data_IF_759442947854
#
_entry.id   IF_759442947854
#
_cell.length_a   1.000
_cell.length_b   1.000
_cell.length_c   1.000
_cell.angle_alpha   90.00
_cell.angle_beta   90.00
_cell.angle_gamma   90.00
#
_symmetry.space_group_name_H-M   'P 1'
#
loop_
_entity.id
_entity.type
_entity.pdbx_description
1 polymer ?
#
# COMPACT_ATOMS: atom_id res chain seq x y z
N UNK A 1 -27.99 19.45 6.25
CA UNK A 1 -26.99 20.81 5.95
C UNK A 1 -26.44 19.65 4.30
N UNK A 2 -25.93 20.79 3.66
CA UNK A 2 -26.53 20.80 2.34
C UNK A 2 -25.21 19.04 1.81
N UNK A 3 -26.05 18.21 0.60
CA UNK A 3 -25.27 17.61 -0.08
C UNK A 3 -24.76 18.97 -1.14
N UNK A 4 -23.50 18.72 -1.61
CA UNK A 4 -22.65 19.24 -2.54
C UNK A 4 -22.69 18.04 -3.75
N UNK A 5 -24.07 17.87 -4.03
CA UNK A 5 -23.78 17.04 -5.56
C UNK A 5 -23.24 17.74 -7.18
N UNK A 6 -22.06 17.81 -7.15
CA UNK A 6 -21.78 18.14 -8.49
C UNK A 6 -22.12 17.10 -9.19
N UNK A 7 -23.34 17.57 -10.10
CA UNK A 7 -24.31 16.66 -11.42
C UNK A 7 -23.21 16.84 -12.55
N UNK A 8 -22.27 15.96 -12.98
CA UNK A 8 -22.48 16.15 -14.87
C UNK A 8 -22.62 15.11 -15.40
N UNK A 9 -23.67 14.90 -15.82
CA UNK A 9 -23.83 13.55 -16.68
C UNK A 9 -23.56 14.09 -18.25
N UNK A 10 -22.66 13.44 -19.00
CA UNK A 10 -22.32 12.61 -19.95
C UNK A 10 -20.86 11.86 -19.69
N UNK A 11 -21.13 10.63 -19.41
CA UNK A 11 -19.55 9.48 -18.94
C UNK A 11 -20.25 9.24 -17.46
N UNK A 12 -19.63 8.26 -17.43
CA UNK A 12 -19.87 7.63 -15.78
C UNK A 12 -18.90 8.34 -14.46
N UNK A 13 -18.16 9.10 -15.51
CA UNK A 13 -17.20 9.55 -14.55
C UNK A 13 -17.80 10.48 -13.53
N UNK A 14 -17.72 10.11 -12.33
CA UNK A 14 -18.20 10.59 -10.83
C UNK A 14 -17.20 11.03 -9.46
N UNK A 15 -17.51 11.90 -9.02
CA UNK A 15 -16.87 11.73 -7.32
C UNK A 15 -18.18 12.23 -6.34
N UNK A 16 -18.46 11.37 -5.60
CA UNK A 16 -19.73 11.53 -4.62
C UNK A 16 -18.91 11.32 -3.29
N UNK A 17 -19.11 12.06 -2.18
CA UNK A 17 -18.80 11.67 -0.91
C UNK A 17 -19.89 11.72 0.11
N UNK A 18 -19.72 10.77 0.82
CA UNK A 18 -20.84 10.50 2.41
C UNK A 18 -19.96 10.54 3.69
N UNK A 19 -20.57 10.30 4.61
CA UNK A 19 -20.72 9.92 5.63
C UNK A 19 -20.04 8.82 5.73
N UNK A 20 -18.94 7.99 6.52
CA UNK A 20 -18.68 6.92 6.42
C UNK A 20 -18.71 6.37 8.34
N UNK A 21 -18.11 7.67 9.28
CA UNK A 21 -18.60 7.47 10.64
C UNK A 21 -17.82 8.83 11.30
N UNK A 22 -17.60 8.36 12.58
CA UNK A 22 -16.78 9.57 13.30
C UNK A 22 -15.61 9.08 14.04
N UNK A 23 -14.94 9.90 15.08
CA UNK A 23 -13.80 9.57 15.57
C UNK A 23 -14.53 9.28 16.60
N UNK A 24 -13.71 9.08 17.73
CA UNK A 24 -13.82 9.30 19.15
C UNK A 24 -13.89 10.91 19.90
N UNK A 25 -13.29 11.66 19.06
CA UNK A 25 -13.37 13.07 19.55
C UNK A 25 -14.39 14.11 17.97
N UNK A 26 -15.23 12.82 17.60
CA UNK A 26 -16.22 13.82 16.84
C UNK A 26 -16.21 14.20 15.44
N UNK A 27 -14.56 14.35 15.43
CA UNK A 27 -14.26 14.55 14.00
C UNK A 27 -14.94 13.47 13.06
N UNK A 28 -15.64 13.93 12.05
CA UNK A 28 -16.20 12.97 10.77
C UNK A 28 -15.47 12.25 9.89
N UNK A 29 -15.34 11.18 9.44
CA UNK A 29 -14.99 10.69 8.40
C UNK A 29 -15.30 10.24 7.61
N UNK A 30 -15.05 11.21 6.30
CA UNK A 30 -15.43 10.26 4.87
C UNK A 30 -15.06 9.53 4.17
N UNK A 31 -16.13 8.67 3.12
CA UNK A 31 -15.77 8.23 2.33
C UNK A 31 -15.75 8.87 0.78
N UNK A 32 -15.22 8.59 0.00
CA UNK A 32 -14.86 9.46 -1.72
C UNK A 32 -15.15 7.99 -2.50
N UNK A 33 -16.23 8.29 -2.92
CA UNK A 33 -16.60 6.98 -4.21
C UNK A 33 -16.30 7.61 -5.45
N UNK A 34 -15.08 7.22 -6.36
CA UNK A 34 -14.39 7.91 -7.95
C UNK A 34 -15.30 6.44 -8.66
N UNK A 35 -15.54 7.32 -9.66
CA UNK A 35 -15.92 5.93 -10.78
C UNK A 35 -15.50 6.42 -12.39
N UNK A 36 -14.57 5.83 -12.91
CA UNK A 36 -14.55 5.47 -14.17
C UNK A 36 -15.54 5.79 -15.38
N UNK A 37 -15.02 6.13 -17.02
CA UNK A 37 -16.20 5.85 -17.22
C UNK A 37 -16.25 4.98 -17.70
N UNK A 38 -15.47 3.96 -17.29
CA UNK A 38 -16.10 1.82 -17.91
C UNK A 38 -16.33 1.37 -16.81
N UNK A 39 -16.74 2.13 -15.74
CA UNK A 39 -17.37 1.79 -14.35
C UNK A 39 -16.79 1.07 -13.41
N UNK A 40 -15.22 1.32 -13.41
CA UNK A 40 -14.27 0.85 -12.30
C UNK A 40 -14.73 1.92 -10.98
N UNK A 41 -14.51 1.06 -10.13
CA UNK A 41 -15.25 2.14 -8.72
C UNK A 41 -14.53 1.98 -8.15
N UNK A 42 -13.10 2.87 -7.10
CA UNK A 42 -12.87 2.94 -5.78
C UNK A 42 -13.25 4.15 -4.77
N UNK A 43 -13.75 3.50 -3.74
CA UNK A 43 -13.72 4.15 -2.24
C UNK A 43 -12.48 4.43 -1.71
N UNK A 44 -12.26 5.55 -1.30
CA UNK A 44 -11.26 5.85 -0.44
C UNK A 44 -12.18 6.54 0.67
N UNK A 45 -11.91 6.15 2.15
CA UNK A 45 -11.62 6.67 3.32
C UNK A 45 -10.84 7.94 3.83
N UNK A 46 -11.12 9.18 4.47
CA UNK A 46 -10.34 10.18 4.96
C UNK A 46 -9.31 9.88 6.10
N UNK A 47 -10.11 8.90 6.93
CA UNK A 47 -8.99 7.87 7.95
C UNK A 47 -8.05 7.05 7.04
N UNK A 48 -6.69 7.21 7.29
CA UNK A 48 -5.71 6.44 7.14
C UNK A 48 -5.67 6.76 5.32
N UNK A 49 -6.41 7.85 4.60
CA UNK A 49 -6.51 7.49 2.95
C UNK A 49 -6.90 6.34 2.73
N UNK A 50 -7.71 5.58 3.38
CA UNK A 50 -7.64 4.25 2.90
C UNK A 50 -8.66 4.17 1.93
N UNK A 51 -7.95 2.95 0.82
CA UNK A 51 -8.92 2.16 -0.47
C UNK A 51 -9.77 1.57 0.79
N UNK A 52 -11.07 0.98 0.51
CA UNK A 52 -11.98 0.34 1.49
C UNK A 52 -12.39 -0.64 0.18
N UNK A 53 -12.40 -0.29 -0.98
CA UNK A 53 -13.17 -0.95 -2.02
C UNK A 53 -12.30 -0.44 -3.07
N UNK A 54 -12.50 -1.47 -4.21
CA UNK A 54 -11.72 -1.55 -5.41
C UNK A 54 -12.53 -2.34 -6.55
N UNK A 55 -13.46 -1.55 -7.24
CA UNK A 55 -14.65 -3.15 -8.15
C UNK A 55 -14.21 -2.96 -9.46
N UNK A 56 -13.59 -3.91 -10.28
CA UNK A 56 -12.92 -3.98 -11.11
C UNK A 56 -13.72 -5.35 -12.21
N UNK A 57 -13.89 -5.19 -13.73
CA UNK A 57 -14.76 -5.86 -14.37
C UNK A 57 -13.85 -7.46 -14.58
N UNK A 58 -14.44 -8.73 -14.30
CA UNK A 58 -14.20 -9.94 -14.85
C UNK A 58 -14.33 -10.19 -15.81
N UNK A 59 -13.56 -10.87 -16.81
CA UNK A 59 -13.68 -11.82 -18.44
C UNK A 59 -15.35 -11.56 -18.59
N UNK A 60 -16.61 -11.44 -17.71
CA UNK A 60 -17.35 -11.60 -18.06
C UNK A 60 -18.60 -10.18 -17.97
N UNK A 61 -17.53 -9.74 -17.39
CA UNK A 61 -18.32 -8.20 -17.22
C UNK A 61 -18.62 -7.53 -15.93
N UNK A 62 -19.02 -8.43 -15.00
CA UNK A 62 -19.61 -8.31 -13.57
C UNK A 62 -18.12 -7.70 -12.81
N UNK A 63 -18.59 -6.37 -11.77
CA UNK A 63 -17.67 -5.67 -11.16
C UNK A 63 -17.71 -6.22 -10.10
N UNK A 64 -16.71 -6.71 -9.10
CA UNK A 64 -16.80 -7.03 -7.77
C UNK A 64 -15.51 -6.54 -7.12
N UNK A 65 -15.55 -6.56 -5.87
CA UNK A 65 -14.34 -5.92 -5.02
C UNK A 65 -13.48 -6.68 -4.82
N UNK A 66 -12.17 -5.98 -5.43
CA UNK A 66 -10.91 -6.68 -5.28
C UNK A 66 -9.89 -6.66 -4.22
N UNK A 67 -10.35 -5.84 -3.47
CA UNK A 67 -9.67 -5.38 -1.74
C UNK A 67 -9.97 -5.68 -1.01
N UNK A 68 -8.96 -6.48 0.24
CA UNK A 68 -9.80 -6.40 2.12
C UNK A 68 -9.93 -5.37 2.11
N UNK A 69 -11.10 -5.36 3.05
CA UNK A 69 -11.24 -4.21 4.23
C UNK A 69 -12.44 -4.52 4.64
N UNK A 70 -12.54 -3.35 5.49
CA UNK A 70 -14.51 -3.08 6.16
C UNK A 70 -15.48 -2.32 5.75
N UNK A 71 -16.79 -2.45 5.98
CA UNK A 71 -17.76 -1.50 5.88
C UNK A 71 -17.78 -0.47 7.03
N UNK A 72 -17.41 -1.05 8.11
CA UNK A 72 -17.87 0.16 8.84
C UNK A 72 -16.37 0.98 9.78
N UNK A 73 -16.29 2.11 9.84
CA UNK A 73 -15.60 2.81 10.70
C UNK A 73 -14.79 2.30 12.10
N UNK A 74 -15.65 1.63 13.06
CA UNK A 74 -15.34 1.00 13.87
C UNK A 74 -14.43 -0.23 14.03
N UNK A 75 -14.39 -1.04 12.96
CA UNK A 75 -13.57 -1.94 12.88
C UNK A 75 -11.94 -1.54 12.00
N UNK A 76 -11.84 -0.19 11.43
CA UNK A 76 -10.82 0.31 11.12
C UNK A 76 -9.93 0.74 12.37
N UNK A 77 -10.72 1.34 13.36
CA UNK A 77 -10.38 1.94 14.41
C UNK A 77 -9.65 1.01 15.76
N UNK A 78 -9.81 -0.44 15.51
CA UNK A 78 -9.52 -1.48 16.42
C UNK A 78 -8.21 -1.97 15.65
N UNK A 79 -7.33 -2.81 16.29
CA UNK A 79 -6.20 -3.51 15.77
C UNK A 79 -6.86 -4.55 14.31
N UNK A 80 -6.24 -3.97 13.23
CA UNK A 80 -6.14 -4.03 11.81
C UNK A 80 -4.92 -4.29 11.29
N UNK A 81 -4.49 -4.97 10.21
CA UNK A 81 -2.84 -5.40 9.51
C UNK A 81 -2.81 -4.16 8.61
N UNK A 82 -3.24 -3.01 8.71
CA UNK A 82 -4.02 -1.68 8.16
C UNK A 82 -4.37 -1.93 6.51
N UNK A 83 -5.13 -2.54 6.54
CA UNK A 83 -5.72 -2.92 5.19
C UNK A 83 -6.22 -1.71 4.50
N UNK A 84 -5.73 -1.28 3.07
CA UNK A 84 -5.56 -0.41 2.56
C UNK A 84 -5.47 1.02 2.62
N UNK A 85 -4.38 1.12 3.66
CA UNK A 85 -4.04 2.67 4.31
C UNK A 85 -2.70 2.75 3.74
N UNK A 86 -2.83 4.13 3.87
CA UNK A 86 -1.12 4.92 3.50
C UNK A 86 -0.65 4.99 4.80
N UNK A 87 0.96 4.07 4.26
CA UNK A 87 1.81 4.09 5.16
C UNK A 87 2.76 5.40 5.59
N UNK A 88 2.98 5.48 6.50
CA UNK A 88 4.26 6.69 7.20
C UNK A 88 4.25 7.37 8.26
N UNK A 89 5.20 8.01 8.66
CA UNK A 89 6.34 8.59 8.18
C UNK A 89 7.37 7.61 7.45
N UNK A 90 7.69 6.84 7.73
CA UNK A 90 8.22 5.58 7.21
C UNK A 90 7.72 4.16 6.93
N UNK A 91 7.39 3.72 5.79
CA UNK A 91 6.90 2.22 5.61
C UNK A 91 8.02 1.19 5.32
N UNK A 92 7.26 0.18 6.72
CA UNK A 92 7.67 -1.28 6.39
C UNK A 92 8.80 -0.44 7.95
N UNK A 93 9.92 -1.72 8.41
CA UNK A 93 10.32 -1.51 9.55
C UNK A 93 11.74 -0.86 10.00
N UNK A 94 12.07 -0.11 10.96
CA UNK A 94 13.52 0.59 11.40
C UNK A 94 13.60 -0.46 12.48
N UNK A 95 15.26 -0.82 12.54
CA UNK A 95 15.83 -1.67 13.17
C UNK A 95 15.78 -1.10 14.60
N UNK A 96 15.37 -1.36 16.11
CA UNK A 96 15.59 -0.77 17.16
C UNK A 96 14.26 0.26 17.25
N UNK A 97 13.98 0.84 16.13
CA UNK A 97 13.10 1.96 16.60
C UNK A 97 13.94 3.04 16.51
N UNK A 98 15.35 2.63 15.97
CA UNK A 98 16.14 3.58 16.30
C UNK A 98 16.67 4.28 14.95
N UNK A 99 17.71 5.52 14.24
CA UNK A 99 18.28 5.95 13.52
C UNK A 99 19.29 7.15 13.62
N UNK A 100 20.05 7.45 13.32
CA UNK A 100 20.86 8.60 13.41
C UNK A 100 20.76 9.27 12.11
N UNK A 101 20.32 10.58 12.10
CA UNK A 101 20.32 11.63 10.90
C UNK A 101 21.15 13.10 11.57
N UNK A 102 21.78 13.29 10.56
CA UNK A 102 23.16 14.34 11.19
C UNK A 102 23.81 14.13 12.35
N UNK A 103 24.24 13.04 12.51
CA UNK A 103 25.07 12.56 14.28
C UNK A 103 24.26 12.76 15.23
N UNK A 104 22.71 12.49 15.15
CA UNK A 104 21.96 12.70 16.24
C UNK A 104 21.28 11.53 15.70
N UNK A 105 20.88 10.83 17.32
CA UNK A 105 20.20 9.79 17.40
C UNK A 105 18.67 10.30 17.73
N UNK A 106 17.46 9.39 16.82
CA UNK A 106 16.27 9.27 17.14
C UNK A 106 15.96 7.81 17.59
N UNK A 107 14.98 8.01 18.63
CA UNK A 107 14.63 7.14 19.32
C UNK A 107 12.85 7.28 18.61
N UNK A 108 12.07 5.84 18.08
CA UNK A 108 10.63 5.83 17.95
C UNK A 108 10.42 4.83 18.31
N UNK A 109 8.78 4.57 18.28
CA UNK A 109 7.94 3.65 19.13
C UNK A 109 8.65 1.92 18.75
N UNK A 110 8.43 1.43 19.66
CA UNK A 110 8.84 -0.06 19.21
C UNK A 110 7.39 -0.71 19.09
N UNK A 111 6.64 -0.40 18.10
CA UNK A 111 5.49 -1.20 17.79
C UNK A 111 5.23 -2.72 17.58
N UNK A 112 6.30 -3.02 16.95
CA UNK A 112 6.54 -4.77 16.12
C UNK A 112 7.72 -4.99 17.12
N UNK A 113 7.31 -5.77 18.54
CA UNK A 113 8.81 -6.62 18.91
C UNK A 113 9.65 -5.56 19.19
N UNK A 114 10.71 -5.52 19.09
CA UNK A 114 12.28 -4.32 18.98
C UNK A 114 11.98 -3.78 17.99
N UNK A 115 11.05 -3.45 16.92
CA UNK A 115 11.35 -2.62 15.94
C UNK A 115 9.91 -1.59 15.77
N UNK A 116 10.44 -0.69 15.14
CA UNK A 116 9.64 0.56 14.60
C UNK A 116 8.83 -0.10 13.13
N UNK A 117 7.44 -0.08 12.85
CA UNK A 117 6.81 -0.35 11.86
C UNK A 117 5.66 0.62 11.73
N UNK A 118 5.92 0.97 10.16
CA UNK A 118 5.01 1.75 9.42
C UNK A 118 4.52 2.74 9.85
N UNK A 119 5.62 3.28 10.39
CA UNK A 119 5.62 4.93 11.15
C UNK A 119 5.01 5.10 12.40
N UNK A 120 4.79 4.17 13.33
CA UNK A 120 4.54 4.09 14.94
C UNK A 120 3.18 3.91 15.49
N UNK A 121 3.29 4.11 16.51
CA UNK A 121 1.65 4.00 17.34
C UNK A 121 0.72 4.53 16.70
N UNK A 122 0.50 5.80 16.16
CA UNK A 122 -0.16 6.52 15.27
C UNK A 122 0.45 6.95 13.94
N UNK A 123 0.82 6.09 13.25
CA UNK A 123 1.41 6.30 11.92
C UNK A 123 0.10 6.65 11.03
N UNK A 124 0.11 7.10 9.72
CA UNK A 124 -0.73 7.77 8.74
C UNK A 124 -1.89 7.12 8.50
N UNK A 125 -1.95 5.90 8.79
CA UNK A 125 -2.70 4.83 8.56
C UNK A 125 -3.82 5.10 9.57
N UNK A 126 -3.58 6.46 10.45
CA UNK A 126 -4.66 6.21 11.93
C UNK A 126 -4.88 7.99 12.28
N UNK A 127 -4.34 8.60 10.91
CA UNK A 127 -4.88 9.82 10.85
C UNK A 127 -6.23 10.30 10.38
N UNK A 128 -6.94 11.56 10.18
CA UNK A 128 -7.82 11.54 10.03
C UNK A 128 -7.17 13.14 8.18
N UNK A 129 -7.16 12.48 7.29
CA UNK A 129 -6.82 13.25 6.32
C UNK A 129 -7.54 14.47 5.76
N UNK A 130 -7.24 15.90 5.34
CA UNK A 130 -7.53 16.48 4.60
C UNK A 130 -8.35 15.82 3.31
N UNK A 131 -10.00 15.79 2.48
CA UNK A 131 -9.55 15.86 1.26
C UNK A 131 -10.47 16.36 0.56
N UNK A 132 -10.34 16.61 -0.82
CA UNK A 132 -9.94 17.49 -1.93
C UNK A 132 -10.37 17.13 -3.51
N UNK A 133 -11.77 16.67 -3.46
CA UNK A 133 -11.55 16.44 -4.82
C UNK A 133 -11.59 17.05 -6.26
N UNK A 134 -10.77 16.76 -7.58
CA UNK A 134 -10.15 17.54 -7.86
C UNK A 134 -11.44 17.73 -9.70
N UNK A 135 -11.66 18.84 -9.95
CA UNK A 135 -12.27 18.46 -11.03
C UNK A 135 -11.33 18.47 -12.27
N UNK A 136 -11.63 17.10 -12.88
CA UNK A 136 -11.15 16.75 -14.20
C UNK A 136 -12.09 16.13 -15.32
N UNK A 137 -11.67 16.03 -16.53
CA UNK A 137 -12.84 15.67 -17.81
C UNK A 137 -12.40 14.34 -17.88
N UNK A 138 -11.58 13.76 -17.86
CA UNK A 138 -11.17 12.63 -17.88
C UNK A 138 -10.70 11.37 -17.16
N UNK A 139 -10.58 11.65 -16.01
CA UNK A 139 -10.25 10.62 -15.17
C UNK A 139 -11.03 11.33 -13.52
N UNK A 140 -11.30 10.59 -12.49
CA UNK A 140 -11.51 10.81 -11.41
C UNK A 140 -10.30 10.96 -10.36
N UNK A 141 -10.22 12.12 -9.56
CA UNK A 141 -8.72 12.69 -8.82
C UNK A 141 -9.67 13.11 -7.18
N UNK A 142 -8.99 12.32 -6.30
CA UNK A 142 -9.19 12.88 -4.97
C UNK A 142 -7.71 13.53 -4.59
N UNK A 143 -7.38 14.19 -3.76
CA UNK A 143 -6.54 14.86 -3.60
C UNK A 143 -6.22 15.01 -1.42
N UNK A 144 -5.97 13.93 -0.82
CA UNK A 144 -5.02 14.08 0.18
C UNK A 144 -4.31 14.78 0.63
N UNK A 145 -4.59 15.43 2.03
CA UNK A 145 -3.50 16.36 2.21
C UNK A 145 -3.26 16.00 4.22
N UNK A 146 -1.81 16.46 4.66
CA UNK A 146 -1.64 16.42 6.13
C UNK A 146 -0.71 16.92 6.53
N UNK A 147 -0.52 17.56 7.58
CA UNK A 147 0.62 17.98 8.32
C UNK A 147 0.89 16.97 9.17
N UNK A 148 1.98 16.39 8.96
CA UNK A 148 2.35 15.65 10.26
C UNK A 148 3.91 16.39 10.93
N UNK A 149 3.54 16.87 12.12
CA UNK A 149 4.22 17.68 13.15
C UNK A 149 5.55 17.60 13.13
N UNK A 150 6.36 17.80 13.61
CA UNK A 150 7.82 18.20 14.26
C UNK A 150 7.90 17.23 15.67
N UNK A 151 8.38 15.74 15.86
CA UNK A 151 8.25 15.16 16.67
C UNK A 151 7.40 13.76 16.62
N UNK A 152 6.44 14.25 15.79
CA UNK A 152 5.56 13.21 16.16
C UNK A 152 5.52 11.89 15.15
N UNK A 153 5.67 10.85 16.09
CA UNK A 153 5.70 9.62 16.26
C UNK A 153 7.76 9.45 16.59
N UNK A 154 8.36 10.53 16.81
CA UNK A 154 9.35 10.60 16.77
C UNK A 154 10.44 11.17 16.02
N UNK A 155 9.65 11.57 14.98
CA UNK A 155 10.84 11.72 13.65
C UNK A 155 10.78 13.54 13.57
N UNK A 156 11.95 14.46 13.24
CA UNK A 156 12.51 15.25 13.52
C UNK A 156 11.68 16.37 11.82
N UNK A 157 11.03 17.20 12.37
CA UNK A 157 10.53 18.28 10.99
C UNK A 157 8.80 18.00 10.77
N UNK A 158 8.57 19.28 10.66
CA UNK A 158 7.40 19.12 9.92
C UNK A 158 7.44 18.54 8.90
N UNK A 159 6.24 17.89 7.80
CA UNK A 159 6.17 17.15 6.99
C UNK A 159 4.55 17.60 6.22
N UNK A 160 4.94 18.36 5.44
CA UNK A 160 3.43 18.40 4.86
C UNK A 160 3.66 17.42 3.46
N UNK A 161 2.37 16.41 3.29
CA UNK A 161 1.93 15.45 2.47
C UNK A 161 1.18 15.92 1.82
N UNK A 162 1.20 15.32 0.33
CA UNK A 162 -0.18 15.63 -0.61
C UNK A 162 0.20 13.86 -1.29
N UNK A 163 -1.10 13.77 -1.38
CA UNK A 163 -1.62 12.56 -1.58
C UNK A 163 -2.94 12.77 -2.76
N UNK A 164 -2.37 11.83 -4.03
CA UNK A 164 -3.54 12.15 -5.25
C UNK A 164 -3.64 11.01 -5.34
N UNK A 165 -4.72 10.06 -5.75
CA UNK A 165 -5.83 9.24 -6.02
C UNK A 165 -5.80 9.43 -7.36
N UNK A 166 -5.72 8.70 -8.55
CA UNK A 166 -6.31 9.28 -9.72
C UNK A 166 -6.82 7.95 -10.45
N UNK A 167 -8.31 8.13 -10.21
CA UNK A 167 -8.69 6.75 -11.04
C UNK A 167 -9.06 7.18 -12.63
N UNK A 168 -7.83 6.11 -13.28
CA UNK A 168 -7.97 6.87 -15.03
C UNK A 168 -9.12 6.03 -15.61
N UNK A 169 -9.37 6.66 -16.90
CA UNK A 169 -10.48 5.98 -17.94
C UNK A 169 -9.41 4.98 -18.57
N UNK A 170 -8.40 4.14 -18.32
CA UNK A 170 -7.81 3.23 -18.75
C UNK A 170 -7.81 1.73 -17.67
N UNK A 171 -8.38 2.70 -16.84
CA UNK A 171 -8.85 1.51 -15.27
C UNK A 171 -7.78 0.88 -14.63
N UNK A 172 -6.51 2.38 -14.86
CA UNK A 172 -5.59 2.13 -13.49
C UNK A 172 -6.06 3.49 -12.20
N UNK A 173 -5.70 2.69 -11.14
CA UNK A 173 -5.41 3.61 -9.99
C UNK A 173 -3.95 3.72 -9.66
N UNK A 174 -3.82 5.14 -9.77
CA UNK A 174 -2.28 5.90 -9.95
C UNK A 174 -3.13 6.54 -8.67
N UNK A 175 -1.71 6.29 -7.52
CA UNK A 175 -1.04 6.61 -5.69
C UNK A 175 -0.03 7.64 -6.33
N UNK A 176 -0.10 8.66 -6.32
CA UNK A 176 0.84 9.77 -6.05
C UNK A 176 1.09 10.41 -4.78
N UNK A 177 2.35 10.41 -4.55
CA UNK A 177 3.14 11.39 -3.27
C UNK A 177 3.71 12.34 -3.54
N UNK A 178 3.48 13.30 -2.84
CA UNK A 178 4.28 14.34 -2.63
C UNK A 178 4.76 15.08 -1.25
N UNK A 179 6.00 15.16 -0.64
CA UNK A 179 6.26 16.07 0.80
C UNK A 179 7.31 17.06 0.79
N UNK A 180 7.35 17.86 1.52
CA UNK A 180 8.18 18.62 1.65
C UNK A 180 8.19 18.88 3.51
N UNK A 181 9.49 19.41 3.77
CA UNK A 181 9.62 19.26 5.09
C UNK A 181 10.63 20.82 5.68
N UNK A 182 10.90 21.04 6.71
CA UNK A 182 11.59 22.36 7.16
C UNK A 182 12.39 21.42 8.04
N UNK A 183 12.59 20.52 8.48
CA UNK A 183 14.11 19.80 8.88
C UNK A 183 14.16 18.67 8.35
N UNK A 184 15.64 18.53 8.27
CA UNK A 184 16.12 17.17 7.53
C UNK A 184 15.39 15.83 8.45
N UNK A 185 14.64 14.94 7.48
CA UNK A 185 13.96 14.06 8.02
C UNK A 185 13.75 12.78 7.26
N UNK A 186 13.53 11.88 7.21
CA UNK A 186 13.40 10.28 6.70
C UNK A 186 11.56 10.15 6.27
N UNK A 187 11.78 10.03 5.18
CA UNK A 187 10.46 9.71 4.45
C UNK A 187 10.61 8.24 3.21
N UNK A 188 9.36 7.57 3.91
CA UNK A 188 9.12 6.24 2.84
C UNK A 188 7.29 5.83 2.84
N UNK A 189 6.90 6.34 1.90
CA UNK A 189 5.43 6.49 1.68
C UNK A 189 5.01 5.08 0.79
N UNK A 190 3.83 4.16 1.39
CA UNK A 190 3.54 3.64 0.67
C UNK A 190 2.01 3.41 0.62
N UNK A 191 0.91 2.26 -0.14
CA UNK A 191 -0.32 1.87 0.10
C UNK A 191 -0.42 0.71 0.43
N UNK A 192 -0.74 0.18 1.66
CA UNK A 192 -1.38 -1.33 2.12
C UNK A 192 -2.53 -1.99 1.76
N UNK A 193 -2.46 -2.15 0.03
CA UNK A 193 -4.00 -2.27 -0.47
C UNK A 193 -3.77 -3.95 -0.40
N UNK A 194 -4.60 -4.87 0.18
CA UNK A 194 -4.31 -6.28 0.45
C UNK A 194 -5.47 -6.51 -1.09
N UNK A 195 -4.92 -6.86 -2.29
CA UNK A 195 -5.87 -7.54 -3.17
C UNK A 195 -5.98 -8.88 -3.04
N UNK A 196 -7.41 -9.72 -3.32
CA UNK A 196 -7.29 -10.82 -4.57
C UNK A 196 -8.61 -10.47 -5.91
N UNK A 197 -7.78 -10.74 -6.97
CA UNK A 197 -8.21 -10.50 -7.57
C UNK A 197 -9.44 -11.46 -8.14
N UNK A 198 -9.67 -12.81 -7.63
CA UNK A 198 -10.60 -13.46 -7.51
C UNK A 198 -12.02 -12.88 -7.68
N UNK A 199 -12.31 -12.03 -6.49
CA UNK A 199 -12.94 -10.89 -6.00
C UNK A 199 -14.08 -12.08 -4.66
N UNK A 200 -13.70 -12.78 -4.73
CA UNK A 200 -14.20 -14.04 -3.69
C UNK A 200 -13.23 -14.16 -2.63
N UNK A 201 -13.60 -13.27 -1.54
CA UNK A 201 -12.46 -13.23 -0.11
C UNK A 201 -12.75 -14.75 0.75
N UNK A 202 -13.50 -15.36 0.63
CA UNK A 202 -13.95 -16.84 1.11
C UNK A 202 -12.46 -17.82 0.72
N UNK A 203 -11.83 -17.36 -0.61
CA UNK A 203 -10.67 -18.21 -0.83
C UNK A 203 -9.37 -17.31 -0.95
N UNK A 204 -8.60 -18.60 -0.81
CA UNK A 204 -7.07 -17.73 -0.68
C UNK A 204 -6.83 -17.48 -1.99
N UNK A 205 -5.70 -16.65 -1.86
CA UNK A 205 -4.63 -16.09 -3.19
C UNK A 205 -3.61 -17.39 -3.78
N UNK A 206 -3.56 -18.06 -3.51
CA UNK A 206 -2.34 -19.45 -3.87
C UNK A 206 -2.46 -20.14 -5.47
N UNK A 207 -3.52 -19.92 -5.77
CA UNK A 207 -3.42 -19.93 -7.69
C UNK A 207 -3.07 -18.79 -8.39
N UNK A 208 -2.93 -17.75 -7.52
CA UNK A 208 -2.78 -16.05 -8.21
C UNK A 208 -1.32 -16.65 -9.46
N UNK A 209 -1.77 -15.93 -10.60
CA UNK A 209 -0.15 -16.58 -11.13
C UNK A 209 0.58 -14.90 -11.36
N UNK A 210 2.29 -14.61 -10.29
CA UNK A 210 2.53 -13.23 -10.77
C UNK A 210 3.92 -13.46 -11.07
N UNK A 211 4.11 -12.62 -11.68
CA UNK A 211 5.16 -11.67 -12.03
C UNK A 211 6.12 -10.71 -11.12
N UNK A 212 7.07 -10.91 -11.00
CA UNK A 212 8.24 -9.54 -10.20
C UNK A 212 9.38 -8.75 -11.47
N UNK A 213 9.28 -8.26 -11.69
CA UNK A 213 10.31 -7.67 -12.61
C UNK A 213 11.20 -7.34 -11.39
N UNK A 214 12.46 -8.43 -11.07
CA UNK A 214 13.14 -8.00 -10.28
C UNK A 214 13.54 -9.25 -10.00
N UNK A 215 15.51 -9.22 -10.03
CA UNK A 215 17.10 -10.30 -9.87
C UNK A 215 17.16 -10.64 -8.33
N UNK A 216 16.99 -9.86 -7.89
CA UNK A 216 17.28 -10.09 -6.30
C UNK A 216 16.38 -9.53 -5.32
N UNK A 217 15.83 -9.92 -4.40
CA UNK A 217 15.52 -9.41 -3.09
C UNK A 217 15.98 -9.08 -1.81
N UNK A 218 15.77 -8.76 -0.54
CA UNK A 218 16.61 -8.49 0.70
C UNK A 218 16.14 -9.45 1.57
N UNK A 219 17.19 -10.49 1.54
CA UNK A 219 17.07 -11.06 3.00
C UNK A 219 17.22 -10.65 4.27
N UNK A 220 15.78 -11.46 5.07
CA UNK A 220 15.75 -10.50 6.42
C UNK A 220 16.50 -11.31 7.41
N UNK A 221 16.35 -11.26 8.87
CA UNK A 221 16.92 -12.03 9.85
C UNK A 221 15.68 -12.26 10.93
N UNK A 222 15.94 -12.57 12.06
CA UNK A 222 14.32 -13.55 12.98
C UNK A 222 13.19 -12.04 12.95
N UNK A 223 13.71 -11.28 13.37
CA UNK A 223 13.10 -10.20 13.26
C UNK A 223 12.41 -9.52 12.39
N UNK A 224 12.73 -9.93 11.13
CA UNK A 224 11.59 -9.32 9.79
C UNK A 224 12.83 -8.26 9.71
N UNK A 225 14.09 -7.65 9.96
CA UNK A 225 14.45 -6.49 9.00
C UNK A 225 15.66 -6.92 7.94
N UNK A 226 16.10 -6.08 7.05
CA UNK A 226 17.03 -6.67 6.09
C UNK A 226 18.16 -7.02 7.26
N UNK A 227 18.93 -8.08 6.46
CA UNK A 227 20.38 -8.11 6.96
C UNK A 227 21.34 -7.16 6.08
N UNK A 228 20.80 -6.53 5.12
CA UNK A 228 22.10 -5.83 4.33
C UNK A 228 22.39 -6.57 3.27
N UNK A 229 22.31 -7.79 3.08
CA UNK A 229 22.89 -8.65 1.70
C UNK A 229 21.53 -8.28 0.53
N UNK A 230 22.26 -8.22 -0.83
CA UNK A 230 21.40 -8.17 -2.15
C UNK A 230 21.39 -9.71 -2.75
N UNK A 231 20.42 -10.40 -2.52
CA UNK A 231 20.78 -11.93 -2.87
C UNK A 231 19.77 -11.85 -4.58
N UNK A 232 20.17 -12.91 -4.88
CA UNK A 232 19.54 -13.12 -6.50
C UNK A 232 18.62 -14.04 -6.31
N UNK A 233 17.60 -13.70 -6.89
CA UNK A 233 16.50 -14.94 -6.85
C UNK A 233 16.35 -16.07 -7.49
N UNK A 234 17.42 -16.25 -8.61
CA UNK A 234 17.33 -17.21 -9.69
C UNK A 234 17.63 -18.65 -8.31
N UNK A 235 16.74 -19.88 -9.20
CA UNK A 235 16.97 -20.77 -8.20
C UNK A 235 16.55 -20.66 -6.56
N UNK A 236 16.06 -20.09 -6.49
CA UNK A 236 15.24 -19.87 -5.15
C UNK A 236 13.64 -19.70 -5.20
N UNK A 237 13.12 -19.98 -3.81
CA UNK A 237 11.29 -19.69 -4.14
C UNK A 237 11.34 -18.02 -4.32
N UNK A 238 11.84 -17.26 -4.24
CA UNK A 238 12.02 -16.12 -4.65
C UNK A 238 11.98 -15.74 -6.14
N UNK A 239 12.11 -16.56 -7.04
CA UNK A 239 12.21 -16.41 -8.37
C UNK A 239 10.81 -15.79 -9.29
N UNK A 240 10.61 -14.62 -9.31
CA UNK A 240 8.87 -14.77 -9.90
C UNK A 240 9.15 -14.25 -11.18
N UNK A 241 10.60 -14.38 -12.02
CA UNK A 241 10.61 -13.47 -12.98
C UNK A 241 10.25 -14.22 -13.87
N UNK A 242 9.46 -15.18 -14.09
CA UNK A 242 8.55 -15.63 -14.59
C UNK A 242 7.33 -15.90 -13.93
N UNK A 243 6.26 -16.38 -14.75
CA UNK A 243 5.01 -16.92 -14.47
C UNK A 243 5.03 -17.61 -13.52
N UNK A 244 4.93 -17.83 -12.27
CA UNK A 244 4.77 -18.31 -10.88
C UNK A 244 3.17 -18.06 -10.51
N UNK A 245 2.89 -19.32 -9.80
CA UNK A 245 1.66 -19.40 -8.76
C UNK A 245 2.59 -19.17 -7.57
N UNK A 246 1.63 -18.15 -6.80
CA UNK A 246 2.23 -17.85 -5.32
C UNK A 246 1.99 -18.97 -4.33
N UNK A 247 0.83 -20.03 -4.55
CA UNK A 247 1.71 -21.20 -3.73
C UNK A 247 2.59 -22.17 -4.16
N UNK A 248 3.06 -22.16 -5.45
CA UNK A 248 3.83 -22.98 -5.84
C UNK A 248 4.90 -23.42 -4.83
N UNK A 249 5.76 -22.72 -4.28
CA UNK A 249 6.78 -23.31 -3.56
C UNK A 249 6.81 -22.51 -1.99
N UNK A 250 5.90 -21.42 -1.84
CA UNK A 250 5.37 -21.13 -0.69
C UNK A 250 5.41 -21.57 0.67
N UNK A 251 5.36 -22.69 0.71
CA UNK A 251 5.30 -23.99 1.80
C UNK A 251 6.87 -24.50 2.08
N UNK A 252 7.87 -24.49 0.65
CA UNK A 252 9.17 -25.44 0.94
C UNK A 252 9.99 -24.91 2.14
N UNK A 253 10.74 -25.81 2.23
CA UNK A 253 11.66 -25.63 3.40
C UNK A 253 12.89 -24.68 2.93
N UNK A 254 12.59 -23.39 3.12
CA UNK A 254 13.50 -22.32 2.86
C UNK A 254 13.92 -21.11 4.21
N UNK A 255 14.58 -21.20 4.61
CA UNK A 255 14.74 -20.39 6.03
C UNK A 255 14.15 -18.28 5.66
N UNK A 256 14.10 -18.04 4.51
CA UNK A 256 13.32 -17.04 4.68
C UNK A 256 11.68 -16.97 4.07
N UNK A 257 11.54 -18.07 3.80
CA UNK A 257 9.90 -18.62 3.95
C UNK A 257 9.64 -18.84 5.13
N UNK A 258 10.52 -19.22 5.98
CA UNK A 258 10.02 -19.50 7.50
C UNK A 258 9.64 -18.30 8.46
N UNK A 259 10.91 -17.56 8.09
CA UNK A 259 10.74 -15.66 9.09
C UNK A 259 9.55 -15.22 8.74
N UNK A 260 9.39 -15.35 6.94
CA UNK A 260 8.14 -14.63 6.89
C UNK A 260 6.42 -15.22 6.83
N UNK A 261 6.66 -16.55 7.07
CA UNK A 261 5.56 -17.67 7.37
C UNK A 261 5.01 -17.41 6.07
N UNK A 262 5.96 -17.24 5.11
CA UNK A 262 5.43 -17.05 3.54
C UNK A 262 6.54 -15.92 2.43
N UNK A 263 5.59 -15.69 1.39
CA UNK A 263 6.84 -14.23 0.90
C UNK A 263 6.27 -12.75 2.46
N UNK A 264 6.99 -11.97 2.49
CA UNK A 264 6.78 -10.88 3.13
C UNK A 264 8.55 -10.39 3.03
N UNK A 265 8.75 -10.05 1.84
CA UNK A 265 9.86 -9.76 1.51
C UNK A 265 10.10 -8.45 0.61
N UNK A 266 11.19 -7.95 0.10
CA UNK A 266 11.66 -6.47 -0.60
C UNK A 266 12.03 -6.85 -1.81
N UNK A 267 11.57 -7.03 -2.54
CA UNK A 267 12.07 -7.29 -4.03
C UNK A 267 12.53 -6.04 -4.68
N UNK A 268 14.34 -5.62 -4.66
CA UNK A 268 14.43 -4.58 -5.60
C UNK A 268 14.40 -4.49 -6.72
N UNK A 269 13.32 -4.24 -7.25
CA UNK A 269 12.84 -3.65 -8.79
C UNK A 269 13.93 -3.64 -9.89
N UNK A 270 13.90 -4.34 -10.83
CA UNK A 270 14.85 -4.30 -12.19
C UNK A 270 14.11 -2.52 -13.04
N UNK A 271 15.27 -1.67 -13.11
CA UNK A 271 14.74 -0.62 -13.79
C UNK A 271 15.61 0.63 -13.66
N UNK A 272 15.58 2.33 -13.90
CA UNK A 272 16.42 2.81 -13.58
C UNK A 272 15.22 3.63 -12.36
N UNK A 273 15.89 3.91 -11.33
CA UNK A 273 15.47 4.86 -10.10
C UNK A 273 14.99 6.15 -10.78
N UNK A 274 13.66 6.25 -10.02
CA UNK A 274 13.08 7.36 -10.73
C UNK A 274 11.72 7.68 -11.64
N UNK A 275 12.48 6.46 -13.01
CA UNK A 275 11.23 6.62 -13.44
C UNK A 275 10.29 5.63 -13.49
N UNK A 276 9.19 5.28 -14.03
CA UNK A 276 8.12 4.55 -14.11
C UNK A 276 8.49 3.30 -14.39
N UNK A 277 8.95 2.18 -13.92
CA UNK A 277 9.31 1.18 -14.36
C UNK A 277 8.22 -0.06 -14.23
N UNK A 278 8.24 -1.30 -14.61
CA UNK A 278 7.03 -2.16 -14.50
C UNK A 278 7.73 -3.03 -13.40
N UNK A 279 7.19 -3.30 -12.36
CA UNK A 279 7.09 -3.62 -11.14
C UNK A 279 6.98 -4.99 -11.06
N UNK A 280 5.55 -5.34 -11.01
CA UNK A 280 4.89 -6.84 -10.97
C UNK A 280 3.81 -7.08 -11.88
N UNK A 281 3.14 -8.49 -11.88
CA UNK A 281 1.85 -8.40 -12.68
C UNK A 281 1.24 -9.34 -11.52
N UNK A 282 0.24 -9.43 -11.99
CA UNK A 282 -1.05 -10.87 -10.71
C UNK A 282 -2.14 -10.96 -11.92
N UNK A 283 -2.54 -12.77 -11.95
CA UNK A 283 -3.43 -13.15 -12.70
C UNK A 283 -4.18 -13.76 -11.81
N UNK A 284 -5.65 -14.03 -12.29
CA UNK A 284 -6.58 -14.86 -11.41
C UNK A 284 -7.10 -15.36 -12.84
N UNK A 285 -6.93 -16.52 -12.92
CA UNK A 285 -7.09 -17.52 -14.19
C UNK A 285 -9.07 -18.22 -14.10
N UNK A 286 -9.37 -17.60 -12.84
CA UNK A 286 -11.18 -18.13 -12.81
C UNK A 286 -11.91 -16.65 -12.82
N UNK A 287 -11.79 -15.36 -12.47
CA UNK A 287 -12.54 -14.56 -12.69
C UNK A 287 -11.64 -13.90 -14.38
N UNK A 288 -10.58 -14.03 -14.56
CA UNK A 288 -9.77 -13.58 -15.81
C UNK A 288 -9.18 -12.41 -15.43
N UNK A 289 -8.98 -11.60 -14.67
CA UNK A 289 -8.72 -10.18 -13.93
C UNK A 289 -6.82 -10.52 -14.09
N UNK A 290 -6.39 -9.42 -14.86
CA UNK A 290 -5.25 -9.05 -14.60
C UNK A 290 -4.67 -7.73 -13.85
N UNK A 291 -4.19 -7.90 -13.29
CA UNK A 291 -3.16 -6.24 -12.65
C UNK A 291 -2.08 -6.59 -13.09
N UNK A 292 -1.29 -5.49 -13.44
CA UNK A 292 0.32 -4.70 -13.86
C UNK A 292 -0.04 -3.96 -12.76
N UNK A 293 1.17 -3.57 -11.94
CA UNK A 293 2.25 -2.48 -11.19
C UNK A 293 2.78 -1.84 -11.50
N UNK A 294 3.46 -0.53 -11.98
CA UNK A 294 4.20 0.42 -12.65
C UNK A 294 4.53 1.56 -10.97
N UNK A 295 6.15 1.51 -11.15
CA UNK A 295 6.26 2.75 -10.34
C UNK A 295 7.68 2.92 -10.15
N UNK A 296 7.69 4.42 -9.57
CA UNK A 296 8.88 5.15 -9.32
C UNK A 296 9.63 4.15 -7.92
N UNK A 297 9.35 3.84 -7.60
CA UNK A 297 9.93 3.04 -6.14
C UNK A 297 11.38 2.34 -6.79
N UNK A 298 11.93 1.96 -5.72
CA UNK A 298 13.67 1.60 -6.29
C UNK A 298 13.51 -0.24 -5.74
N UNK A 299 12.13 -0.36 -4.76
CA UNK A 299 11.66 -1.57 -4.27
C UNK A 299 10.61 -1.67 -3.60
N UNK A 300 9.44 -2.87 -3.54
CA UNK A 300 8.56 -3.43 -3.44
C UNK A 300 8.44 -4.58 -2.41
N UNK A 301 7.73 -4.74 -1.30
CA UNK A 301 7.24 -5.49 -0.41
C UNK A 301 6.08 -6.63 -1.21
N UNK A 302 6.76 -7.39 -1.62
CA UNK A 302 5.69 -8.54 -1.54
C UNK A 302 5.31 -9.51 -0.25
N UNK A 303 3.96 -9.24 -0.29
CA UNK A 303 3.51 -9.82 1.32
C UNK A 303 2.52 -10.79 1.23
N UNK A 304 2.38 -11.87 1.43
CA UNK A 304 0.75 -12.88 1.23
C UNK A 304 -0.62 -12.99 2.50
N UNK A 305 0.10 -12.26 2.87
CA UNK A 305 -0.95 -11.87 4.25
C UNK A 305 -1.00 -12.90 5.56
N UNK A 306 0.20 -13.18 5.48
CA UNK A 306 0.94 -14.53 6.05
C UNK A 306 0.13 -14.84 7.85
N UNK A 307 -0.09 -13.45 8.06
CA UNK A 307 -0.41 -13.25 9.61
C UNK A 307 -2.21 -13.21 9.54
N UNK A 308 -2.95 -13.31 9.11
CA UNK A 308 -4.42 -13.07 9.08
C UNK A 308 -4.89 -14.78 9.39
N UNK A 309 -5.91 -14.56 10.29
CA UNK A 309 -6.03 -16.05 11.02
C UNK A 309 -7.38 -16.41 11.28
N UNK A 310 -8.37 -15.68 10.68
CA UNK A 310 -10.13 -16.07 10.70
C UNK A 310 -10.64 -15.37 11.86
N UNK A 311 -9.91 -14.02 12.60
CA UNK A 311 -10.55 -13.11 13.64
C UNK A 311 -11.39 -12.10 12.91
N UNK A 312 -10.71 -11.60 11.65
CA UNK A 312 -11.42 -10.48 11.06
C UNK A 312 -12.72 -10.33 10.31
N UNK A 313 -13.60 -9.71 10.17
CA UNK A 313 -14.56 -9.89 9.66
C UNK A 313 -14.86 -9.38 7.50
N UNK A 314 -15.19 -9.94 7.31
CA UNK A 314 -15.31 -9.88 5.50
C UNK A 314 -16.43 -8.88 5.39
N UNK A 315 -16.82 -8.07 4.87
CA UNK A 315 -17.95 -7.49 4.11
C UNK A 315 -18.88 -8.31 3.61
N UNK A 316 -20.61 -8.33 4.07
CA UNK A 316 -21.45 -9.56 4.02
C UNK A 316 -20.97 -10.75 4.48
N UNK A 317 -20.18 -11.20 5.49
CA UNK A 317 -20.42 -12.10 5.95
C UNK A 317 -18.86 -13.05 5.57
N UNK A 318 -18.47 -13.86 6.95
CA UNK A 318 -17.23 -14.75 7.05
C UNK A 318 -15.81 -13.88 7.28
N UNK A 319 -14.66 -14.31 7.68
CA UNK A 319 -13.95 -13.71 8.15
C UNK A 319 -12.38 -14.29 7.18
N UNK A 320 -11.68 -13.39 7.07
CA UNK A 320 -10.27 -13.09 6.40
C UNK A 320 -9.21 -14.24 6.90
N UNK A 321 -9.23 -15.17 6.19
CA UNK A 321 -8.42 -16.71 6.29
C UNK A 321 -7.33 -16.03 5.94
N UNK A 322 -5.82 -17.33 6.28
CA UNK A 322 -4.46 -17.13 6.20
C UNK A 322 -4.55 -16.63 4.74
N UNK A 323 -3.72 -16.24 4.34
CA UNK A 323 -3.60 -15.86 3.01
C UNK A 323 -4.52 -15.19 2.01
N UNK A 324 -5.65 -14.78 2.36
CA UNK A 324 -6.99 -14.55 1.73
C UNK A 324 -6.78 -13.53 0.65
N UNK A 325 -5.37 -13.31 0.73
CA UNK A 325 -5.04 -11.55 0.69
C UNK A 325 -3.17 -11.18 -0.14
N UNK A 326 -2.95 -10.63 -1.13
CA UNK A 326 -1.75 -9.98 -1.32
C UNK A 326 -1.05 -8.63 -1.56
N UNK A 327 -0.42 -8.34 -0.55
CA UNK A 327 -0.09 -6.76 -0.86
C UNK A 327 1.20 -6.39 -2.02
N UNK A 328 1.37 -5.45 -2.93
CA UNK A 328 2.12 -4.99 -3.90
C UNK A 328 2.42 -3.84 -2.89
N UNK A 329 3.78 -3.40 -1.86
CA UNK A 329 3.57 -2.45 -1.67
C UNK A 329 5.12 -1.71 -2.06
N UNK A 330 4.84 -1.00 -2.92
CA UNK A 330 6.29 -0.38 -3.94
C UNK A 330 6.24 0.61 -2.80
N UNK A 331 8.04 0.70 -2.32
CA UNK A 331 8.98 1.73 -1.29
C UNK A 331 9.96 1.25 -1.49
N UNK A 332 10.71 2.36 -0.59
CA UNK A 332 12.37 2.42 -0.37
C UNK A 332 12.35 0.96 0.49
N UNK A 333 13.55 0.71 0.64
CA UNK A 333 14.08 -0.27 1.13
C UNK A 333 13.70 -0.51 2.94
N UNK A 334 12.96 -1.78 3.69
CA UNK A 334 13.22 -1.31 4.81
C UNK A 334 14.58 -0.71 5.61
N UNK A 335 14.37 -0.44 6.61
CA UNK A 335 15.52 -0.12 7.37
C UNK A 335 16.71 0.81 6.59
N UNK A 336 16.17 1.38 5.54
CA UNK A 336 17.43 2.30 4.36
C UNK A 336 17.75 3.23 5.77
N UNK A 337 17.04 3.92 6.64
CA UNK A 337 18.08 4.94 7.42
C UNK A 337 19.38 4.20 8.09
N UNK A 338 19.28 3.00 8.49
CA UNK A 338 20.74 1.96 8.85
C UNK A 338 21.36 1.66 8.11
N UNK A 339 21.07 1.93 6.72
CA UNK A 339 21.80 0.91 5.93
C UNK A 339 22.09 1.69 5.01
N UNK A 340 23.42 1.87 5.30
CA UNK A 340 24.21 2.79 4.19
C UNK A 340 24.40 2.13 2.47
N UNK A 341 24.05 1.28 1.98
CA UNK A 341 24.74 1.17 1.12
C UNK A 341 23.10 1.32 0.19
N UNK A 342 21.83 1.28 0.83
CA UNK A 342 20.49 1.05 0.69
C UNK A 342 20.59 2.06 -0.33
N UNK A 343 19.03 2.59 -1.16
CA UNK A 343 18.70 4.09 -1.29
C UNK A 343 18.54 4.68 0.08
N UNK A 344 19.05 6.15 -0.48
CA UNK A 344 18.32 7.21 0.77
C UNK A 344 17.46 7.29 0.87
N UNK A 345 17.12 7.65 2.27
CA UNK A 345 15.32 7.94 1.93
C UNK A 345 15.07 9.03 3.39
N UNK A 346 16.09 9.90 3.32
CA UNK A 346 16.41 11.05 3.78
C UNK A 346 15.47 12.41 2.71
N UNK A 347 15.04 12.86 3.38
CA UNK A 347 14.12 14.71 2.60
C UNK A 347 14.76 15.80 3.46
N UNK A 348 15.67 16.49 2.82
CA UNK A 348 16.02 17.82 3.37
C UNK A 348 15.58 18.92 3.12
N UNK A 349 15.19 20.15 3.74
CA UNK A 349 14.75 21.26 3.14
C UNK A 349 15.33 21.90 2.24
N UNK A 350 14.01 22.08 1.46
CA UNK A 350 13.99 22.50 -0.14
C UNK A 350 14.30 21.66 -1.22
N UNK A 351 14.24 20.24 -0.71
CA UNK A 351 13.68 19.04 -1.43
C UNK A 351 12.19 18.64 -1.23
N UNK A 352 11.80 18.01 -2.98
CA UNK A 352 10.51 17.71 -3.20
C UNK A 352 10.63 16.19 -2.73
N UNK A 353 10.10 15.43 -2.15
CA UNK A 353 9.90 13.90 -1.99
C UNK A 353 8.52 13.97 -3.06
N UNK A 354 9.06 12.97 -4.38
CA UNK A 354 8.16 12.53 -5.11
C UNK A 354 7.87 11.35 -5.24
N UNK A 355 7.30 10.88 -5.78
CA UNK A 355 7.03 8.89 -6.30
C UNK A 355 5.40 8.54 -6.57
N UNK A 356 5.71 7.72 -7.89
CA UNK A 356 3.88 7.64 -8.24
C UNK A 356 3.98 5.89 -8.37
N UNK A 357 2.92 5.50 -8.36
CA UNK A 357 2.53 3.82 -8.40
C UNK A 357 1.49 3.84 -8.63
N UNK A 358 1.24 2.76 -10.10
CA UNK A 358 -0.26 2.19 -10.69
C UNK A 358 -0.49 1.43 -10.49
N UNK A 359 -1.43 1.21 -10.39
CA UNK A 359 -2.23 -0.77 -10.37
C UNK A 359 -2.97 -0.23 -11.53
N UNK A 360 -2.69 -1.06 -12.47
CA UNK A 360 -4.08 -1.38 -13.84
C UNK A 360 -4.54 -2.59 -13.47
N UNK A 361 -5.74 -2.62 -13.96
CA UNK A 361 -6.70 -3.49 -14.49
C UNK A 361 -7.00 -3.75 -15.90
N UNK A 362 -7.17 -4.75 -16.05
CA UNK A 362 -7.71 -5.84 -17.49
C UNK A 362 -8.18 -6.77 -17.27
N UNK A 363 -8.37 -7.59 -18.23
CA UNK A 363 -9.42 -8.26 -18.47
C UNK A 363 -8.40 -9.66 -19.53
N UNK A 364 -7.92 -10.98 -19.23
CA UNK A 364 -7.77 -11.81 -20.30
C UNK A 364 -8.61 -13.22 -20.40
#
# INVERSE_FOLDING_TARGET
MTEKQTNILEGKLSITNSEFGKMPDSTVVEQYKLVNNNGVEVNIITYGGRITSLKVPNKKGDFENVVLGFDNLDDYLKENPFFGALIGRFGNRIAKGKFTLEGKDYTLATNNGENHLHGGIKGFDSVVWEAEPIEEKENSILKLTYLSKDGEEGYPGNLKITVIYTLTKDNALEVSYEATTDKTTVVNLTQHAYFNLSGDFSKDILNHDVVINSNTYLPVDETQIPTGEIRNVKGTPFDFTSVKKIGKEIAINNEQLKLGGGYDHCWIVNGEKGNMNFVASAYDETSGRFMEVYSEEPGMQFYTANFLDNTLPIPNGGTYAKRTGFCFETQHYPDSPNQKDFPTTILEPGEIYSTKTTYKFSTK
#
